data_IF_849210297101
#
_entry.id   IF_849210297101
#
_cell.length_a   1.000
_cell.length_b   1.000
_cell.length_c   1.000
_cell.angle_alpha   90.00
_cell.angle_beta   90.00
_cell.angle_gamma   90.00
#
_symmetry.space_group_name_H-M   'P 1'
#
loop_
_entity.id
_entity.type
_entity.pdbx_description
1 polymer ?
#
# COMPACT_ATOMS: atom_id res chain seq x y z
N UNK A 1 -16.69 -11.75 -6.84
CA UNK A 1 -16.02 -10.07 -6.19
C UNK A 1 -16.44 -9.30 -5.07
N UNK A 2 -16.17 -8.20 -4.77
CA UNK A 2 -16.60 -7.85 -3.55
C UNK A 2 -17.13 -6.34 -3.91
N UNK A 3 -18.33 -6.13 -3.69
CA UNK A 3 -19.08 -4.55 -4.29
C UNK A 3 -18.52 -3.82 -3.19
N UNK A 4 -17.84 -2.48 -3.75
CA UNK A 4 -17.37 -1.58 -2.62
C UNK A 4 -18.11 -0.03 -2.83
N UNK A 5 -18.48 0.45 -1.72
CA UNK A 5 -18.80 1.87 -1.94
C UNK A 5 -17.50 3.31 -2.37
N UNK A 6 -17.33 3.15 -3.61
CA UNK A 6 -16.54 3.91 -4.76
C UNK A 6 -16.51 5.47 -3.86
N UNK A 7 -17.56 5.90 -3.34
CA UNK A 7 -17.97 7.49 -2.82
C UNK A 7 -17.28 7.56 -1.55
N UNK A 8 -17.14 6.54 -0.62
CA UNK A 8 -16.35 6.07 0.69
C UNK A 8 -15.39 6.10 0.28
N UNK A 9 -14.75 5.26 -1.00
CA UNK A 9 -13.39 4.82 -0.41
C UNK A 9 -12.44 6.43 -1.49
N UNK A 10 -13.50 6.86 -2.03
CA UNK A 10 -12.99 8.42 -2.56
C UNK A 10 -12.31 9.65 -1.38
N UNK A 11 -13.16 9.36 -0.63
CA UNK A 11 -13.40 10.12 0.94
C UNK A 11 -12.49 9.89 1.97
N UNK A 12 -12.27 8.55 2.00
CA UNK A 12 -11.13 8.02 2.69
C UNK A 12 -9.64 8.16 1.75
N UNK A 13 -9.33 8.26 0.98
CA UNK A 13 -8.42 8.48 -0.30
C UNK A 13 -7.85 10.18 0.10
N UNK A 14 -9.17 10.78 -0.02
CA UNK A 14 -9.30 12.22 0.48
C UNK A 14 -8.36 13.01 1.48
N UNK A 15 -8.81 12.15 2.32
CA UNK A 15 -8.01 12.36 4.23
C UNK A 15 -6.65 11.82 4.02
N UNK A 16 -6.13 11.10 3.35
CA UNK A 16 -4.99 10.99 3.81
C UNK A 16 -3.90 11.70 3.19
N UNK A 17 -3.79 12.83 2.50
CA UNK A 17 -2.90 14.13 2.20
C UNK A 17 -2.84 14.75 3.22
N UNK A 18 -4.06 15.08 4.28
CA UNK A 18 -4.42 15.81 5.32
C UNK A 18 -3.23 15.21 5.94
N UNK A 19 -3.76 13.50 6.51
CA UNK A 19 -3.02 13.05 7.96
C UNK A 19 -1.30 12.71 7.65
N UNK A 20 -1.27 13.23 5.96
CA UNK A 20 0.38 13.15 6.04
C UNK A 20 1.08 14.51 6.04
N UNK A 21 0.15 15.80 6.09
CA UNK A 21 0.81 16.91 6.23
C UNK A 21 0.51 17.32 7.93
N UNK A 22 0.08 16.12 9.07
CA UNK A 22 0.30 16.67 10.07
C UNK A 22 1.66 16.23 10.58
N UNK A 23 1.67 14.51 10.03
CA UNK A 23 3.13 13.76 10.10
C UNK A 23 3.87 14.51 9.66
N UNK A 24 4.16 15.36 8.76
CA UNK A 24 4.88 15.65 7.98
C UNK A 24 5.39 17.30 8.91
N UNK A 25 4.29 18.46 9.21
CA UNK A 25 4.89 19.26 10.26
C UNK A 25 4.89 18.95 11.98
N UNK A 26 5.09 17.49 11.93
CA UNK A 26 5.55 16.95 13.58
C UNK A 26 6.78 16.39 12.91
N UNK A 27 7.43 16.26 12.25
CA UNK A 27 8.42 15.42 11.67
C UNK A 27 9.69 17.20 12.02
N UNK A 28 9.10 17.96 11.03
CA UNK A 28 9.58 18.99 10.86
C UNK A 28 10.07 19.95 12.05
N UNK A 29 9.16 19.87 12.80
CA UNK A 29 8.98 20.53 14.45
C UNK A 29 10.43 20.02 15.20
N UNK A 30 10.21 18.51 14.75
CA UNK A 30 11.52 17.47 15.83
C UNK A 30 12.90 17.49 15.13
N UNK A 31 12.87 17.26 13.89
CA UNK A 31 13.68 17.71 13.33
C UNK A 31 14.66 19.17 13.34
N UNK A 32 13.95 20.51 13.47
CA UNK A 32 13.93 21.44 13.68
C UNK A 32 15.07 21.94 15.17
N UNK A 33 14.77 21.13 16.33
CA UNK A 33 15.26 21.36 17.28
C UNK A 33 16.46 20.54 18.09
N UNK A 34 16.03 20.40 18.80
CA UNK A 34 17.90 19.72 19.79
C UNK A 34 17.88 18.32 19.14
N UNK A 35 16.83 17.62 19.19
CA UNK A 35 16.81 16.14 19.63
C UNK A 35 17.35 15.39 20.24
N UNK A 36 17.36 15.93 21.91
CA UNK A 36 17.40 15.58 23.30
C UNK A 36 17.03 13.52 23.51
N UNK A 37 15.90 13.53 23.36
CA UNK A 37 15.47 12.49 23.95
C UNK A 37 14.63 11.70 22.73
N UNK A 38 15.38 11.30 21.65
CA UNK A 38 15.28 10.60 20.43
C UNK A 38 13.88 9.71 20.93
N UNK A 39 13.98 8.61 21.66
CA UNK A 39 12.99 7.78 21.39
C UNK A 39 11.69 8.48 21.99
N UNK A 40 11.63 9.46 22.92
CA UNK A 40 10.67 10.48 23.16
C UNK A 40 9.76 11.14 22.34
N UNK A 41 10.65 11.52 21.28
CA UNK A 41 10.36 12.83 20.73
C UNK A 41 9.85 11.97 19.28
N UNK A 42 10.72 11.23 18.48
CA UNK A 42 10.54 10.90 17.42
C UNK A 42 9.71 9.31 17.54
N UNK A 43 9.52 8.67 18.61
CA UNK A 43 9.28 7.16 18.22
C UNK A 43 7.99 7.37 18.36
N UNK A 44 7.03 8.38 18.86
CA UNK A 44 5.78 8.64 18.61
C UNK A 44 5.20 8.71 17.12
N UNK A 45 6.10 9.30 16.54
CA UNK A 45 5.70 9.81 15.31
C UNK A 45 5.98 8.12 14.08
N UNK A 46 6.94 7.61 14.62
CA UNK A 46 7.41 6.44 13.71
C UNK A 46 6.38 5.37 13.76
N UNK A 47 5.63 5.28 15.16
CA UNK A 47 4.45 4.59 15.66
C UNK A 47 3.69 4.88 14.46
N UNK A 48 2.70 6.34 14.38
CA UNK A 48 1.49 7.01 13.48
C UNK A 48 2.02 7.01 12.12
N UNK A 49 3.03 6.89 11.57
CA UNK A 49 3.39 6.77 10.13
C UNK A 49 3.28 5.20 9.90
N UNK A 50 3.86 4.75 10.81
CA UNK A 50 3.66 2.76 10.24
C UNK A 50 1.84 2.11 10.36
N UNK A 51 1.28 2.69 11.80
CA UNK A 51 -0.01 2.33 11.36
C UNK A 51 -0.95 3.17 10.44
N UNK A 52 -0.51 4.25 10.04
CA UNK A 52 -0.83 4.87 8.73
C UNK A 52 -0.84 3.94 7.29
N UNK A 53 0.55 3.38 7.46
CA UNK A 53 1.07 2.46 6.58
C UNK A 53 0.60 1.12 6.34
N UNK A 54 0.04 0.50 7.60
CA UNK A 54 -1.12 -0.53 7.60
C UNK A 54 -2.20 -0.32 7.31
N UNK A 55 -2.64 0.87 7.62
CA UNK A 55 -3.98 0.87 7.19
C UNK A 55 -4.17 1.13 5.69
N UNK A 56 -3.43 1.46 5.25
CA UNK A 56 -3.06 2.59 3.70
C UNK A 56 -2.96 0.37 2.91
N UNK A 57 -2.24 0.02 3.43
CA UNK A 57 -2.17 -1.42 2.45
C UNK A 57 -3.07 -2.02 2.75
N UNK A 58 -3.75 -2.27 4.12
CA UNK A 58 -5.22 -3.16 4.07
C UNK A 58 -6.44 -2.41 3.42
N UNK A 59 -5.84 -1.01 3.38
CA UNK A 59 -7.23 -0.48 2.05
C UNK A 59 -6.56 -0.72 0.24
N UNK A 60 -5.60 -0.67 0.24
CA UNK A 60 -4.97 -1.44 -0.81
C UNK A 60 -5.80 -2.83 -1.32
N UNK A 61 -5.39 -3.86 -0.71
CA UNK A 61 -5.89 -5.51 -0.62
C UNK A 61 -7.44 -5.56 -0.28
N UNK A 62 -8.27 -4.05 0.37
CA UNK A 62 -9.57 -4.32 0.36
C UNK A 62 -10.42 -3.73 -1.44
N UNK A 63 -9.30 -3.17 -1.91
CA UNK A 63 -9.76 -2.49 -3.15
C UNK A 63 -9.14 -3.82 -4.70
N UNK A 64 -7.94 -4.14 -3.54
CA UNK A 64 -7.60 -4.95 -5.34
C UNK A 64 -8.78 -6.80 -5.91
N UNK A 65 -8.99 -6.83 -4.06
CA UNK A 65 -10.15 -7.83 -4.57
C UNK A 65 -11.55 -7.50 -4.65
N UNK A 66 -11.43 -5.85 -4.91
CA UNK A 66 -12.81 -5.88 -5.23
C UNK A 66 -13.25 -5.60 -6.81
N UNK A 67 -14.58 -5.39 -7.01
CA UNK A 67 -14.58 -4.45 -8.50
C UNK A 67 -14.11 -3.61 -8.90
N UNK A 68 -13.46 -2.43 -7.93
CA UNK A 68 -12.48 -1.30 -8.12
C UNK A 68 -11.28 -2.32 -9.16
N UNK A 69 -11.14 -3.41 -8.98
CA UNK A 69 -9.45 -3.40 -9.88
C UNK A 69 -10.04 -3.81 -11.72
N UNK A 70 -10.94 -3.85 -11.78
CA UNK A 70 -11.90 -3.84 -12.99
C UNK A 70 -12.20 -3.17 -13.61
N UNK A 71 -12.40 -2.05 -12.81
CA UNK A 71 -12.80 -0.71 -13.55
C UNK A 71 -11.68 -0.19 -14.71
N UNK A 72 -12.11 0.73 -15.45
CA UNK A 72 -10.75 1.05 -15.95
C UNK A 72 -10.00 2.27 -15.46
N UNK A 73 -8.49 1.47 -15.86
CA UNK A 73 -7.68 1.81 -14.85
C UNK A 73 -7.34 1.57 -13.34
N UNK A 74 -7.94 0.98 -13.07
CA UNK A 74 -8.43 0.45 -11.37
C UNK A 74 -6.89 -0.48 -11.23
N UNK A 75 -5.82 -1.36 -12.30
CA UNK A 75 -4.47 -1.67 -11.50
C UNK A 75 -3.67 -0.58 -11.45
N UNK A 76 -3.78 0.22 -12.53
CA UNK A 76 -3.09 1.66 -12.86
C UNK A 76 -2.89 2.10 -11.03
N UNK A 77 -4.49 2.52 -10.68
CA UNK A 77 -4.57 3.21 -9.34
C UNK A 77 -4.05 2.26 -8.32
N UNK A 78 -4.50 0.71 -8.05
CA UNK A 78 -3.76 -0.02 -7.27
C UNK A 78 -2.41 0.24 -7.28
N UNK A 79 -1.56 0.15 -8.24
CA UNK A 79 -0.20 -0.01 -7.89
C UNK A 79 0.24 1.92 -7.86
N UNK A 80 -0.49 2.72 -8.56
CA UNK A 80 0.07 3.90 -7.45
C UNK A 80 -0.23 4.18 -5.89
N UNK A 81 -1.27 3.56 -5.42
CA UNK A 81 -1.56 3.22 -3.90
C UNK A 81 -0.82 2.25 -3.42
N UNK A 82 0.18 1.48 -3.90
CA UNK A 82 1.17 0.48 -3.55
C UNK A 82 2.28 1.33 -2.99
N UNK A 83 2.60 1.72 -4.22
CA UNK A 83 3.81 2.84 -4.16
C UNK A 83 3.38 3.88 -2.89
N UNK A 84 2.32 4.46 -3.19
CA UNK A 84 2.06 5.38 -1.74
C UNK A 84 2.60 4.36 -0.48
N UNK A 85 1.67 3.87 -0.14
CA UNK A 85 1.62 2.78 1.29
C UNK A 85 3.02 2.38 1.20
N UNK A 86 4.13 1.77 0.67
CA UNK A 86 5.05 1.69 0.49
C UNK A 86 6.61 2.88 0.72
N UNK A 87 6.08 4.26 0.13
CA UNK A 87 6.90 5.25 1.04
C UNK A 87 6.25 5.80 2.25
N UNK A 88 5.64 5.42 2.67
CA UNK A 88 4.48 5.91 4.12
C UNK A 88 5.50 4.93 4.96
N UNK A 89 5.68 3.58 4.71
CA UNK A 89 6.15 2.58 5.40
C UNK A 89 7.63 2.74 5.17
N UNK A 90 8.58 3.05 4.21
CA UNK A 90 10.41 3.75 4.04
C UNK A 90 9.90 4.93 5.32
N UNK A 91 9.15 5.91 5.01
CA UNK A 91 9.17 6.84 5.73
C UNK A 91 9.16 6.63 7.33
N UNK A 92 8.20 5.67 7.57
CA UNK A 92 8.17 5.06 8.81
C UNK A 92 9.47 4.24 9.56
N UNK A 93 10.63 3.88 8.73
CA UNK A 93 11.41 3.40 8.89
C UNK A 93 12.84 4.06 8.86
N UNK A 94 12.75 5.14 7.93
CA UNK A 94 13.62 6.32 8.56
C UNK A 94 13.53 7.09 9.33
N UNK A 95 12.45 7.50 9.90
CA UNK A 95 12.21 7.55 11.53
C UNK A 95 12.85 6.93 12.76
N UNK A 96 12.71 5.67 12.56
CA UNK A 96 13.18 4.87 13.46
C UNK A 96 14.26 4.81 13.54
N UNK A 97 15.26 5.08 12.26
CA UNK A 97 16.85 5.14 11.91
C UNK A 97 17.13 6.39 12.40
N UNK A 98 16.29 7.37 12.54
CA UNK A 98 16.30 9.14 13.65
C UNK A 98 16.75 8.83 15.45
N UNK A 99 15.85 7.81 15.44
CA UNK A 99 15.93 7.05 16.95
C UNK A 99 17.32 6.29 16.88
N UNK A 100 17.55 5.54 16.18
CA UNK A 100 19.18 4.81 16.69
C UNK A 100 19.86 5.71 16.40
N UNK A 101 20.20 6.26 15.19
CA UNK A 101 21.41 7.05 15.58
C UNK A 101 21.91 8.35 16.83
N UNK A 102 20.61 9.08 17.00
CA UNK A 102 20.66 9.43 18.10
C UNK A 102 21.12 8.90 19.33
N UNK A 103 20.45 7.88 19.48
CA UNK A 103 20.37 7.28 20.97
C UNK A 103 22.28 6.27 20.69
N UNK A 104 22.51 6.09 19.78
CA UNK A 104 24.40 5.90 19.72
C UNK A 104 24.57 6.77 19.90
N UNK A 105 24.43 8.14 18.68
CA UNK A 105 25.15 9.01 19.53
C UNK A 105 25.40 9.77 21.31
N UNK A 106 24.57 9.09 21.88
CA UNK A 106 24.26 9.41 23.75
C UNK A 106 24.95 8.44 24.23
N UNK A 107 24.75 7.47 23.60
CA UNK A 107 25.23 6.62 24.26
C UNK A 107 26.83 5.84 24.77
N UNK A 108 27.38 6.58 23.25
CA UNK A 108 28.78 6.40 22.73
C UNK A 108 29.86 7.47 22.68
N UNK A 109 31.05 7.67 23.32
CA UNK A 109 31.68 8.68 23.36
C UNK A 109 32.13 8.77 21.50
N UNK A 110 32.36 7.70 20.91
CA UNK A 110 32.62 7.80 19.37
C UNK A 110 31.56 8.40 18.93
N UNK A 111 30.21 8.08 19.03
CA UNK A 111 29.24 8.78 18.47
C UNK A 111 29.15 10.49 18.02
N UNK A 112 28.20 10.50 16.74
CA UNK A 112 28.53 11.57 15.92
C UNK A 112 27.59 12.70 17.21
N UNK A 113 28.42 13.28 17.82
CA UNK A 113 27.67 14.21 18.81
C UNK A 113 26.78 15.33 18.54
N UNK A 114 26.83 15.56 16.85
CA UNK A 114 25.49 16.53 16.46
C UNK A 114 24.05 15.42 16.07
N UNK A 115 23.37 16.27 16.28
CA UNK A 115 22.13 15.47 15.49
C UNK A 115 21.91 15.21 13.80
N UNK A 116 23.25 15.80 13.16
CA UNK A 116 22.65 15.71 11.98
C UNK A 116 22.37 14.65 11.31
N UNK A 117 22.81 13.35 11.47
CA UNK A 117 22.46 12.26 10.78
C UNK A 117 21.01 11.71 10.90
N UNK A 118 20.67 11.95 12.01
CA UNK A 118 18.97 11.87 12.23
C UNK A 118 18.55 12.63 11.62
N UNK A 119 18.88 14.04 12.08
CA UNK A 119 18.08 15.34 10.82
C UNK A 119 17.94 14.64 9.34
N UNK A 120 18.77 14.44 8.87
CA UNK A 120 18.95 13.87 7.39
C UNK A 120 17.52 12.58 7.19
N UNK A 121 18.05 11.84 7.80
CA UNK A 121 16.93 10.74 8.04
C UNK A 121 15.45 11.25 8.35
N UNK A 122 15.08 12.53 8.91
CA UNK A 122 13.83 12.69 9.10
C UNK A 122 13.48 14.10 8.19
N UNK A 123 14.36 14.29 7.38
CA UNK A 123 14.41 14.98 5.87
C UNK A 123 13.69 14.14 4.96
N UNK A 124 14.84 12.97 4.82
CA UNK A 124 14.27 11.74 4.03
C UNK A 124 12.82 11.03 3.98
N UNK A 125 12.59 10.91 5.39
CA UNK A 125 11.06 11.20 5.80
C UNK A 125 9.78 11.95 5.57
N UNK A 126 10.64 13.03 5.29
CA UNK A 126 9.45 14.36 5.08
C UNK A 126 9.51 14.14 3.62
N UNK A 127 10.23 14.03 2.53
CA UNK A 127 10.28 13.76 1.03
C UNK A 127 9.37 12.62 0.28
N UNK A 128 9.72 11.56 1.62
CA UNK A 128 8.35 10.35 1.06
C UNK A 128 6.96 10.29 1.79
N UNK A 129 7.05 11.47 2.99
CA UNK A 129 5.52 11.60 2.86
C UNK A 129 5.06 12.29 2.05
N UNK A 130 5.72 13.59 1.56
CA UNK A 130 5.54 14.64 0.58
C UNK A 130 5.10 13.71 -0.83
N UNK A 131 5.55 12.84 -1.28
CA UNK A 131 5.58 12.00 -2.73
C UNK A 131 4.00 11.36 -2.16
N UNK A 132 3.98 10.41 -1.06
CA UNK A 132 2.72 10.02 -0.84
C UNK A 132 1.78 11.04 -1.05
N UNK A 133 1.89 12.17 -0.11
CA UNK A 133 0.46 12.31 -0.37
C UNK A 133 -0.31 13.35 -1.72
N UNK A 134 1.38 13.38 -2.37
CA UNK A 134 0.81 13.81 -3.73
C UNK A 134 0.06 12.95 -4.20
N UNK A 135 0.49 11.28 -4.29
CA UNK A 135 -0.09 10.58 -5.16
C UNK A 135 -1.89 10.31 -4.43
N UNK A 136 -1.48 10.25 -3.32
CA UNK A 136 -3.37 9.95 -2.85
C UNK A 136 -4.17 11.40 -2.97
N UNK A 137 -3.36 12.42 -3.37
CA UNK A 137 -4.51 13.53 -3.65
C UNK A 137 -4.78 13.50 -4.86
N UNK A 138 -3.97 13.02 -6.00
CA UNK A 138 -4.12 12.60 -7.78
C UNK A 138 -4.81 11.74 -7.54
N UNK A 139 -4.81 10.17 -6.85
CA UNK A 139 -5.80 9.97 -7.26
C UNK A 139 -7.12 9.85 -6.26
N UNK A 140 -7.37 10.63 -5.51
CA UNK A 140 -8.73 10.95 -4.91
C UNK A 140 -9.72 12.00 -6.02
N UNK A 141 -8.61 13.03 -6.26
CA UNK A 141 -9.36 13.74 -7.73
C UNK A 141 -9.90 13.24 -9.13
N UNK A 142 -8.97 12.15 -9.21
CA UNK A 142 -9.05 11.05 -10.13
C UNK A 142 -10.53 10.10 -10.07
N UNK A 143 -10.45 9.73 -9.02
CA UNK A 143 -11.81 9.42 -8.66
C UNK A 143 -13.00 10.03 -8.64
N UNK A 144 -12.92 11.28 -7.49
CA UNK A 144 -13.95 12.16 -7.50
C UNK A 144 -14.34 13.12 -9.08
N UNK A 145 -13.38 13.38 -10.08
CA UNK A 145 -14.03 13.58 -11.50
C UNK A 145 -14.91 12.28 -11.49
N UNK A 146 -14.34 11.04 -11.56
CA UNK A 146 -15.03 9.88 -12.19
C UNK A 146 -16.70 9.71 -11.63
N UNK A 147 -16.87 9.82 -10.48
CA UNK A 147 -17.70 9.78 -10.07
C UNK A 147 -18.70 10.41 -10.48
N UNK A 148 -18.21 11.92 -10.50
CA UNK A 148 -18.65 13.23 -11.47
C UNK A 148 -19.40 12.84 -13.05
N UNK A 149 -18.74 11.97 -13.28
CA UNK A 149 -18.89 12.12 -15.12
C UNK A 149 -20.30 10.82 -15.21
N UNK A 150 -21.27 10.89 -15.93
CA UNK A 150 -22.13 9.80 -16.00
C UNK A 150 -21.30 8.69 -16.85
N UNK A 151 -20.44 9.27 -17.72
CA UNK A 151 -20.00 8.53 -18.83
C UNK A 151 -19.09 7.80 -18.64
N UNK A 152 -18.13 8.18 -17.65
CA UNK A 152 -17.33 7.44 -16.80
C UNK A 152 -17.68 6.34 -16.06
N UNK A 153 -18.54 6.61 -15.19
CA UNK A 153 -19.82 5.90 -14.34
C UNK A 153 -20.47 4.37 -15.50
N UNK A 154 -20.92 4.61 -16.82
CA UNK A 154 -21.21 3.48 -17.59
C UNK A 154 -20.40 3.19 -18.23
N UNK A 155 -19.08 3.57 -18.49
CA UNK A 155 -17.88 3.11 -18.73
C UNK A 155 -17.42 1.68 -17.66
N UNK A 156 -16.93 2.18 -16.63
CA UNK A 156 -16.77 1.69 -15.35
C UNK A 156 -18.20 0.13 -15.25
N UNK A 157 -19.53 0.25 -15.37
CA UNK A 157 -20.20 -0.12 -15.04
C UNK A 157 -20.38 -1.12 -16.57
N UNK A 158 -20.35 -1.19 -17.60
CA UNK A 158 -20.27 -2.18 -18.50
C UNK A 158 -18.55 -2.92 -18.18
N UNK A 159 -17.35 -2.75 -17.76
CA UNK A 159 -16.22 -3.13 -17.41
C UNK A 159 -16.74 -4.65 -16.19
N UNK A 160 -17.02 -3.67 -15.31
CA UNK A 160 -17.97 -4.54 -14.07
C UNK A 160 -18.83 -5.83 -14.37
N UNK A 161 -19.26 -5.49 -15.51
CA UNK A 161 -20.63 -6.56 -15.38
C UNK A 161 -19.85 -7.42 -16.61
N UNK A 162 -19.05 -7.24 -17.61
CA UNK A 162 -18.12 -8.27 -17.98
C UNK A 162 -17.72 -9.05 -17.52
N UNK A 163 -16.77 -8.56 -16.71
CA UNK A 163 -15.94 -9.13 -15.43
C UNK A 163 -16.80 -10.01 -14.79
N UNK A 164 -17.78 -10.00 -14.46
CA UNK A 164 -19.05 -10.20 -13.56
C UNK A 164 -19.27 -11.67 -14.52
N UNK A 165 -20.33 -11.34 -15.47
CA UNK A 165 -20.69 -12.37 -16.68
C UNK A 165 -19.32 -13.34 -17.14
N UNK A 166 -18.06 -13.08 -17.43
CA UNK A 166 -17.27 -13.78 -17.12
C UNK A 166 -16.67 -14.99 -16.41
N UNK A 167 -17.73 -15.65 -15.33
CA UNK A 167 -17.13 -16.33 -13.86
C UNK A 167 -17.01 -17.52 -14.85
N UNK A 168 -15.61 -18.42 -14.28
CA UNK A 168 -14.85 -19.44 -14.91
C UNK A 168 -15.78 -20.27 -14.75
N UNK A 169 -16.05 -21.18 -16.05
CA UNK A 169 -16.75 -22.39 -16.01
C UNK A 169 -15.97 -23.12 -15.22
N UNK A 170 -16.52 -24.02 -14.42
CA UNK A 170 -15.65 -24.97 -13.72
C UNK A 170 -15.17 -25.80 -14.47
N UNK A 171 -13.29 -26.24 -15.11
CA UNK A 171 -13.19 -27.44 -15.90
C UNK A 171 -13.63 -28.69 -15.56
N UNK A 172 -14.69 -28.75 -15.86
CA UNK A 172 -14.87 -30.16 -15.49
C UNK A 172 -13.82 -31.11 -15.04
N UNK A 173 -13.56 -31.51 -14.16
CA UNK A 173 -12.27 -32.73 -13.87
C UNK A 173 -12.77 -34.13 -15.12
N UNK A 174 -12.10 -34.10 -15.69
CA UNK A 174 -12.27 -35.04 -16.86
C UNK A 174 -11.48 -36.17 -15.39
N UNK A 175 -12.32 -37.00 -14.94
CA UNK A 175 -11.59 -38.01 -14.24
C UNK A 175 -10.62 -38.57 -15.33
N UNK A 176 -9.48 -39.10 -14.65
CA UNK A 176 -8.54 -40.06 -15.09
C UNK A 176 -9.16 -41.26 -15.35
N UNK A 177 -9.33 -41.67 -16.84
CA UNK A 177 -9.84 -43.13 -16.88
C UNK A 177 -8.66 -44.15 -16.63
N UNK A 178 -8.99 -44.72 -15.20
CA UNK A 178 -8.60 -46.05 -14.92
C UNK A 178 -8.12 -46.65 -16.34
N UNK A 179 -7.13 -47.37 -16.48
CA UNK A 179 -6.90 -48.55 -16.83
C UNK A 179 -7.36 -49.89 -16.21
N UNK A 180 -8.09 -49.93 -16.88
CA UNK A 180 -9.16 -52.07 -15.99
C UNK A 180 -7.69 -53.16 -16.59
N UNK A 181 -7.30 -53.01 -15.58
CA UNK A 181 -6.38 -54.43 -15.34
C UNK A 181 -7.16 -55.88 -15.02
N UNK A 182 -6.95 -56.55 -16.44
CA UNK A 182 -7.20 -58.18 -16.76
C UNK A 182 -7.35 -58.44 -17.53
N UNK A 183 -7.01 -59.50 -18.61
CA UNK A 183 -5.94 -60.49 -17.84
C UNK A 183 -5.33 -61.70 -19.04
N UNK A 184 -3.81 -62.58 -19.02
CA UNK A 184 -3.73 -63.24 -18.76
C UNK A 184 -3.07 -64.04 -20.32
N UNK A 185 -2.23 -64.91 -20.44
CA UNK A 185 -1.98 -66.09 -21.60
C UNK A 185 -1.74 -65.54 -22.80
N UNK A 186 -0.58 -65.96 -23.01
CA UNK A 186 0.50 -66.94 -23.22
C UNK A 186 1.27 -67.32 -24.57
N UNK A 187 2.42 -67.66 -24.17
CA UNK A 187 3.16 -68.35 -24.92
C UNK A 187 4.34 -68.18 -26.18
N UNK A 188 5.35 -68.25 -26.39
CA UNK A 188 6.26 -68.98 -27.30
C UNK A 188 7.44 -67.77 -27.70
N UNK A 189 8.79 -68.60 -27.44
CA UNK A 189 9.65 -68.97 -28.62
C UNK A 189 10.51 -67.98 -29.72
N UNK A 190 11.73 -67.68 -29.65
CA UNK A 190 12.83 -67.93 -29.64
C UNK A 190 13.90 -67.07 -29.57
#
# INVERSE_FOLDING_TARGET
MKIIDLAEQTRLLGLLPGELGDLRTEIDGVRAGEIARPVREIAPIAVRTHQLAIRCLQQLDALSTSQYAVMKNGHENLAYMSEAALRISVAASLCAYGITGRTEALLYEDGDRTADTSRSYLSAATEEIDRAAGTYRGLAQNLSRRLASAAARAEDQLLIDRATSATPRPALSAAPSAPTRADAFSTRSR
#
